data_IF_023835807134
#
_entry.id   IF_023835807134
#
_cell.length_a   1.000
_cell.length_b   1.000
_cell.length_c   1.000
_cell.angle_alpha   90.00
_cell.angle_beta   90.00
_cell.angle_gamma   90.00
#
_symmetry.space_group_name_H-M   'P 1'
#
loop_
_entity.id
_entity.type
_entity.pdbx_description
1 polymer ?
#
# COMPACT_ATOMS: atom_id res chain seq x y z
N UNK A 1 15.71 8.60 -2.54
CA UNK A 1 15.67 7.26 -1.36
C UNK A 1 15.43 6.26 -2.02
N UNK A 2 15.76 4.96 -1.43
CA UNK A 2 15.96 3.57 -2.58
C UNK A 2 14.71 2.90 -2.02
N UNK A 3 14.17 2.53 -3.50
CA UNK A 3 12.95 1.99 -2.71
C UNK A 3 13.32 0.14 -2.23
N UNK A 4 12.70 -0.17 -1.06
CA UNK A 4 13.13 -1.51 0.03
C UNK A 4 13.06 -2.84 -0.98
N UNK A 5 11.65 -2.83 -1.97
CA UNK A 5 11.27 -3.93 -2.45
C UNK A 5 12.52 -4.19 -3.85
N UNK A 6 12.85 -3.10 -4.33
CA UNK A 6 13.24 -3.10 -5.62
C UNK A 6 14.26 -2.27 -6.22
N UNK A 7 15.12 -1.87 -5.46
CA UNK A 7 15.96 -0.83 -5.02
C UNK A 7 16.56 0.10 -6.02
N UNK A 8 15.11 0.56 -6.74
CA UNK A 8 14.92 1.77 -7.50
C UNK A 8 14.73 2.67 -6.83
N UNK A 9 15.12 4.30 -7.69
CA UNK A 9 14.61 5.80 -6.95
C UNK A 9 13.35 5.42 -6.92
N UNK A 10 13.09 6.32 -5.72
CA UNK A 10 12.02 7.07 -5.15
C UNK A 10 11.74 8.74 -5.84
N UNK A 11 10.70 8.91 -5.75
CA UNK A 11 10.57 10.27 -6.39
C UNK A 11 9.18 11.02 -5.05
N UNK A 12 9.32 12.02 -4.76
CA UNK A 12 8.76 12.86 -3.94
C UNK A 12 7.47 13.71 -4.76
N UNK A 13 6.16 12.52 -4.24
CA UNK A 13 5.12 13.01 -4.62
C UNK A 13 3.91 13.72 -3.12
N UNK A 14 3.10 14.39 -3.61
CA UNK A 14 2.47 15.31 -2.75
C UNK A 14 0.83 14.99 -2.85
N UNK A 15 0.12 15.12 -1.78
CA UNK A 15 -0.94 14.85 -1.71
C UNK A 15 -1.22 16.45 -0.96
N UNK A 16 -1.88 17.42 -1.50
CA UNK A 16 -2.05 18.52 -0.28
C UNK A 16 -0.93 19.16 0.24
N UNK A 17 -0.68 19.01 1.86
CA UNK A 17 0.63 19.32 2.66
C UNK A 17 1.43 18.23 2.97
N UNK A 18 0.34 16.96 2.36
CA UNK A 18 1.70 15.70 2.91
C UNK A 18 2.43 15.08 1.68
N UNK A 19 3.81 14.80 2.14
CA UNK A 19 4.86 14.52 0.70
C UNK A 19 4.84 12.85 0.99
N UNK A 20 4.92 12.01 0.38
CA UNK A 20 5.25 10.88 0.06
C UNK A 20 5.90 10.11 -0.46
N UNK A 21 7.39 9.14 -0.83
CA UNK A 21 7.78 9.20 -2.19
C UNK A 21 7.32 7.55 -2.78
N UNK A 22 7.36 7.87 -3.94
CA UNK A 22 6.45 6.83 -4.61
C UNK A 22 7.90 6.03 -5.71
N UNK A 23 7.92 5.07 -5.95
CA UNK A 23 8.83 4.33 -6.52
C UNK A 23 8.82 4.06 -7.71
N UNK A 24 9.38 4.93 -8.60
CA UNK A 24 9.56 4.95 -10.12
C UNK A 24 9.32 3.44 -10.77
N UNK A 25 9.67 2.58 -10.06
CA UNK A 25 9.72 1.09 -10.72
C UNK A 25 8.43 0.20 -10.98
N UNK A 26 8.11 -0.32 -9.13
CA UNK A 26 7.92 -1.01 -9.07
C UNK A 26 5.87 -0.09 -8.32
N UNK A 27 6.03 1.46 -8.33
CA UNK A 27 5.06 2.08 -7.84
C UNK A 27 4.74 1.98 -6.65
N UNK A 28 4.91 1.53 -5.39
CA UNK A 28 4.99 1.11 -4.11
C UNK A 28 5.38 2.50 -3.50
N UNK A 29 4.90 2.77 -1.95
CA UNK A 29 4.63 3.88 -1.84
C UNK A 29 5.62 3.74 -0.34
N UNK A 30 6.23 4.75 0.33
CA UNK A 30 6.71 4.90 1.50
C UNK A 30 5.86 6.04 2.08
N UNK A 31 5.40 5.86 3.39
CA UNK A 31 5.34 6.76 3.84
C UNK A 31 5.70 7.42 5.05
N UNK A 32 6.53 8.30 5.79
CA UNK A 32 6.87 8.72 7.14
C UNK A 32 5.57 8.19 8.43
N UNK A 33 5.98 8.56 9.21
CA UNK A 33 5.56 7.89 10.42
C UNK A 33 3.89 9.07 10.51
N UNK A 34 2.97 7.98 10.74
CA UNK A 34 1.63 8.53 11.05
C UNK A 34 0.99 8.98 9.44
N UNK A 35 1.90 9.15 8.37
CA UNK A 35 1.04 9.87 7.42
C UNK A 35 0.10 9.14 6.35
N UNK A 36 0.39 7.83 6.37
CA UNK A 36 -0.65 6.85 5.56
C UNK A 36 -2.14 7.11 6.43
N UNK A 37 -1.87 6.91 7.70
CA UNK A 37 -3.34 7.56 8.60
C UNK A 37 -3.95 8.86 8.44
N UNK A 38 -2.97 9.52 7.85
CA UNK A 38 -3.57 10.73 7.85
C UNK A 38 -4.83 11.30 6.49
N UNK A 39 -3.47 10.34 5.62
CA UNK A 39 -4.23 10.41 4.14
C UNK A 39 -5.28 9.39 4.20
N UNK A 40 -5.43 8.34 5.11
CA UNK A 40 -6.83 7.58 4.32
C UNK A 40 -7.76 8.33 4.76
N UNK A 41 -7.60 9.73 6.14
CA UNK A 41 -9.16 10.27 5.76
C UNK A 41 -9.32 11.70 5.15
N UNK A 42 -8.52 11.62 3.98
CA UNK A 42 -8.30 12.59 3.11
C UNK A 42 -8.94 12.24 1.78
N UNK A 43 -10.48 12.91 1.34
CA UNK A 43 -11.27 12.29 0.24
C UNK A 43 -9.89 12.66 -1.07
N UNK A 44 -9.84 11.55 -1.58
CA UNK A 44 -9.03 11.56 -2.82
C UNK A 44 -7.44 11.24 -2.65
N UNK A 45 -6.72 11.03 -2.02
CA UNK A 45 -6.07 10.60 -1.73
C UNK A 45 -5.01 9.33 -2.12
N UNK A 46 -6.39 8.57 -2.56
CA UNK A 46 -5.87 7.14 -3.56
C UNK A 46 -5.22 7.34 -4.84
N UNK A 47 -5.46 9.15 -5.08
CA UNK A 47 -5.02 9.34 -6.37
C UNK A 47 -3.38 9.41 -6.06
N UNK A 48 -2.36 9.37 -5.22
CA UNK A 48 -1.38 9.06 -5.18
C UNK A 48 -0.57 7.77 -5.96
N UNK A 49 -1.36 6.70 -5.37
CA UNK A 49 -1.50 4.83 -5.73
C UNK A 49 -1.70 4.84 -7.13
N UNK A 50 -0.42 5.22 -7.70
CA UNK A 50 -0.83 4.94 -9.71
C UNK A 50 -0.17 4.14 -9.87
N UNK A 51 0.07 3.03 -8.75
CA UNK A 51 0.84 1.69 -9.15
C UNK A 51 0.45 0.64 -9.74
N UNK A 52 0.92 -0.54 -11.10
CA UNK A 52 0.39 -1.29 -11.27
C UNK A 52 0.12 -2.28 -10.14
N UNK A 53 -1.61 -2.12 -9.68
CA UNK A 53 -2.06 -3.63 -8.91
C UNK A 53 -1.81 -4.83 -8.93
N UNK A 54 -1.15 -5.46 -10.80
CA UNK A 54 -0.70 -6.54 -10.81
C UNK A 54 0.52 -7.00 -10.44
N UNK A 55 1.31 -6.04 -9.96
CA UNK A 55 2.54 -6.27 -9.35
C UNK A 55 2.80 -6.60 -8.10
N UNK A 56 1.14 -6.01 -7.20
CA UNK A 56 1.62 -6.16 -6.01
C UNK A 56 1.60 -7.33 -5.48
N UNK A 57 1.56 -9.07 -6.12
CA UNK A 57 1.44 -9.92 -6.01
C UNK A 57 2.61 -11.00 -5.97
N UNK A 58 3.86 -10.00 -7.08
CA UNK A 58 4.68 -10.34 -7.25
C UNK A 58 6.13 -10.20 -6.05
N UNK A 59 5.58 -9.16 -5.11
CA UNK A 59 6.28 -8.40 -3.96
C UNK A 59 6.26 -9.29 -2.59
N UNK A 60 5.28 -10.03 -2.91
CA UNK A 60 5.25 -10.64 -1.59
C UNK A 60 6.23 -12.13 -1.51
N UNK A 61 7.24 -12.31 -2.06
CA UNK A 61 8.21 -13.60 -1.90
C UNK A 61 9.01 -12.41 -1.12
N UNK A 62 9.33 -11.61 -0.87
CA UNK A 62 10.70 -10.97 -0.28
C UNK A 62 10.63 -11.71 1.29
N UNK A 63 11.42 -12.26 1.96
CA UNK A 63 11.26 -12.26 3.17
C UNK A 63 12.06 -11.20 4.24
N UNK A 64 13.34 -10.09 3.71
CA UNK A 64 13.44 -9.45 4.50
C UNK A 64 13.66 -7.93 3.89
N UNK A 65 12.91 -7.35 4.02
CA UNK A 65 12.73 -5.75 3.92
C UNK A 65 13.22 -4.98 4.88
N UNK A 66 14.26 -3.82 4.68
CA UNK A 66 15.05 -2.99 5.23
C UNK A 66 14.26 -2.10 4.93
N UNK A 67 14.20 -0.79 5.83
CA UNK A 67 13.81 0.52 5.97
C UNK A 67 14.65 1.30 5.11
N UNK A 68 14.32 1.69 4.05
CA UNK A 68 15.08 3.01 3.29
C UNK A 68 15.80 4.07 3.69
N UNK A 69 15.14 4.64 5.67
CA UNK A 69 15.62 5.85 6.00
C UNK A 69 16.70 5.18 7.24
N UNK A 70 16.71 4.32 7.60
CA UNK A 70 17.26 3.71 9.11
C UNK A 70 18.24 2.30 8.66
N UNK A 71 18.03 1.52 7.91
CA UNK A 71 18.49 0.37 7.53
C UNK A 71 17.39 -0.99 8.40
N UNK A 72 16.76 -0.49 9.19
CA UNK A 72 16.34 -1.38 10.47
C UNK A 72 15.69 -2.04 9.57
N UNK A 73 15.17 -3.68 10.09
CA UNK A 73 14.49 -4.35 9.50
C UNK A 73 13.24 -4.48 9.86
N UNK A 74 12.32 -4.39 8.61
CA UNK A 74 10.92 -3.92 9.13
C UNK A 74 10.01 -4.83 9.30
N UNK A 75 9.04 -5.17 10.09
CA UNK A 75 7.91 -6.06 10.66
C UNK A 75 6.85 -5.69 9.37
N UNK A 76 6.88 -6.72 9.24
CA UNK A 76 5.00 -7.46 8.55
C UNK A 76 4.29 -6.99 9.18
N UNK A 77 3.40 -5.98 9.47
CA UNK A 77 2.14 -5.85 9.82
C UNK A 77 0.54 -6.37 9.06
N UNK A 78 -0.16 -6.96 9.42
CA UNK A 78 -1.50 -6.85 8.72
C UNK A 78 -2.48 -6.21 9.18
N UNK A 79 -3.14 -5.84 9.06
CA UNK A 79 -4.47 -4.87 9.05
C UNK A 79 -5.55 -5.88 9.06
N UNK A 80 -5.81 -5.57 10.50
CA UNK A 80 -6.96 -6.76 11.08
C UNK A 80 -8.37 -7.17 10.72
N UNK A 81 -8.76 -5.56 10.54
CA UNK A 81 -10.22 -5.42 9.49
C UNK A 81 -9.81 -6.00 7.92
N UNK A 82 -8.65 -5.83 7.12
CA UNK A 82 -8.23 -6.55 5.93
C UNK A 82 -7.20 -7.41 6.03
N UNK A 83 -7.65 -8.79 6.37
CA UNK A 83 -6.35 -9.44 6.62
C UNK A 83 -5.19 -9.98 5.32
N UNK A 84 -5.75 -9.64 4.31
CA UNK A 84 -5.44 -9.67 3.11
C UNK A 84 -4.49 -8.29 2.89
N UNK A 85 -4.03 -7.06 3.54
CA UNK A 85 -3.59 -6.27 3.23
C UNK A 85 -2.39 -6.37 4.22
N UNK A 86 -1.13 -6.70 3.69
CA UNK A 86 0.14 -6.67 4.66
C UNK A 86 1.41 -5.91 4.33
N UNK A 87 1.39 -4.94 4.86
CA UNK A 87 2.66 -3.78 4.81
C UNK A 87 3.51 -3.98 5.72
N UNK A 88 4.63 -3.52 5.27
CA UNK A 88 5.82 -2.95 5.54
C UNK A 88 6.15 -2.13 6.92
N UNK A 89 6.24 -2.22 8.14
CA UNK A 89 6.35 -0.98 8.83
C UNK A 89 8.01 -1.22 10.00
N UNK A 90 8.71 0.49 9.76
CA UNK A 90 9.91 0.41 10.40
C UNK A 90 9.36 0.42 12.09
N UNK A 91 9.82 -0.24 12.91
CA UNK A 91 9.47 0.04 14.35
C UNK A 91 10.96 0.94 14.55
N UNK A 92 11.42 1.60 14.32
CA UNK A 92 12.53 2.51 14.52
C UNK A 92 11.95 4.85 14.14
N UNK A 93 11.76 4.07 12.74
CA UNK A 93 11.51 6.27 12.60
C UNK A 93 9.86 5.55 12.84
N UNK A 94 9.30 4.74 12.59
CA UNK A 94 7.77 4.93 12.36
C UNK A 94 7.12 4.58 10.78
N UNK A 95 7.83 4.85 9.59
CA UNK A 95 7.68 4.76 7.79
C UNK A 95 6.87 3.59 7.64
N UNK A 96 6.22 3.47 6.84
CA UNK A 96 5.70 2.25 6.21
C UNK A 96 5.41 2.63 5.00
N UNK A 97 5.75 1.36 4.22
CA UNK A 97 5.72 0.80 2.58
C UNK A 97 4.20 0.17 2.79
N UNK A 98 3.52 0.59 1.21
CA UNK A 98 2.91 0.21 0.67
C UNK A 98 3.39 -0.58 -0.51
N UNK A 99 2.99 -1.40 -0.80
CA UNK A 99 3.31 -2.24 -2.46
C UNK A 99 1.96 -1.12 -3.49
N UNK A 100 2.48 -1.53 -4.33
CA UNK A 100 1.20 -0.51 -5.64
C UNK A 100 -0.33 -1.35 -5.16
N UNK A 101 -0.74 -0.02 -5.39
CA UNK A 101 -2.16 -0.80 -5.05
C UNK A 101 -2.64 -1.00 -3.55
N UNK A 102 -2.08 -1.14 -2.72
CA UNK A 102 -2.04 -1.21 -1.35
C UNK A 102 -2.62 -0.04 -0.55
N UNK A 103 -2.40 0.82 -1.10
CA UNK A 103 -3.23 2.27 -0.15
C UNK A 103 -4.29 2.52 -0.75
N UNK A 104 -4.11 2.49 -1.70
CA UNK A 104 -6.19 2.79 -2.54
C UNK A 104 -7.13 1.57 -1.57
N UNK A 105 -6.49 0.10 -1.63
CA UNK A 105 -7.49 -1.26 -0.75
C UNK A 105 -7.07 -0.92 0.68
N UNK A 106 -6.10 -0.08 1.75
CA UNK A 106 -5.75 0.63 2.84
C UNK A 106 -7.10 1.37 2.66
N UNK A 107 -7.35 2.34 1.78
CA UNK A 107 -8.52 3.43 1.90
C UNK A 107 -10.14 2.89 2.13
N UNK A 108 -10.19 1.47 1.23
CA UNK A 108 -11.86 1.25 0.71
C UNK A 108 -12.16 0.22 2.07
N UNK A 109 -12.91 0.82 3.15
CA UNK A 109 -13.85 -0.01 4.15
C UNK A 109 -14.72 -1.03 3.37
N UNK A 110 -14.82 -2.20 4.23
CA UNK A 110 -15.21 -3.25 3.78
C UNK A 110 -17.06 -3.22 3.16
N UNK A 111 -17.76 -2.37 3.83
CA UNK A 111 -19.23 -2.20 3.04
C UNK A 111 -19.30 -2.10 1.85
N UNK A 112 -17.98 -1.71 0.69
CA UNK A 112 -17.98 -1.61 -0.36
C UNK A 112 -17.65 -3.17 -0.92
N UNK A 113 -16.46 -3.59 -0.45
CA UNK A 113 -16.05 -4.77 -0.46
C UNK A 113 -17.18 -6.02 -0.48
N UNK A 114 -18.25 -5.91 0.45
CA UNK A 114 -19.35 -6.85 0.57
C UNK A 114 -20.09 -6.74 -0.53
N UNK A 115 -20.22 -5.72 -0.64
CA UNK A 115 -21.32 -5.35 -2.05
C UNK A 115 -20.92 -5.75 -3.11
N UNK A 116 -19.57 -5.33 -3.76
CA UNK A 116 -18.97 -5.67 -4.60
C UNK A 116 -18.88 -7.23 -5.04
N UNK A 117 -18.79 -8.19 -3.94
CA UNK A 117 -17.92 -9.82 -4.35
C UNK A 117 -19.21 -10.25 -4.54
N UNK A 118 -20.94 -9.70 -3.89
CA UNK A 118 -22.27 -9.97 -3.57
C UNK A 118 -22.45 -9.94 -5.23
N UNK A 119 -22.08 -9.02 -5.88
CA UNK A 119 -22.45 -8.87 -7.56
C UNK A 119 -21.51 -9.89 -8.04
N UNK A 120 -20.34 -9.66 -7.92
CA UNK A 120 -19.46 -10.70 -8.88
C UNK A 120 -19.99 -12.49 -8.30
N UNK A 121 -20.55 -12.83 -7.21
CA UNK A 121 -21.39 -14.26 -7.04
C UNK A 121 -22.64 -14.48 -7.81
N UNK A 122 -22.82 -12.98 -7.77
CA UNK A 122 -24.40 -13.28 -8.37
C UNK A 122 -24.65 -13.29 -9.96
N UNK A 123 -23.40 -12.51 -10.50
CA UNK A 123 -23.01 -12.94 -11.87
C UNK A 123 -22.80 -13.68 -12.31
N UNK A 124 -21.98 -14.94 -11.81
CA UNK A 124 -21.89 -16.06 -12.80
C UNK A 124 -22.91 -17.43 -12.18
N UNK A 125 -23.82 -17.13 -11.59
CA UNK A 125 -25.51 -17.86 -11.47
C UNK A 125 -26.52 -17.41 -12.43
N UNK A 126 -26.22 -16.85 -13.53
CA UNK A 126 -27.12 -16.19 -14.48
C UNK A 126 -27.12 -17.03 -15.58
N UNK A 127 -25.55 -17.66 -15.86
CA UNK A 127 -25.64 -17.93 -17.40
C UNK A 127 -24.99 -19.63 -17.09
N UNK A 128 -26.37 -20.65 -16.49
CA UNK A 128 -26.13 -21.64 -16.36
C UNK A 128 -27.94 -22.26 -17.08
#
# INVERSE_FOLDING_TARGET
>A
MECPKCQAEMESVRFEDIEVDRCIRCGGLWFDALEHDELRGRTGSEALDTGPTWQAGMHNVQPKVFCPRDGTLMVRMVNTPQPELWVESCPVCGGTFFDAGEFTEFKEQTVGKLLRDRRRYGASKEGE
#
